data_IF_477744439615
#
_entry.id   IF_477744439615
#
_cell.length_a   1.000
_cell.length_b   1.000
_cell.length_c   1.000
_cell.angle_alpha   90.00
_cell.angle_beta   90.00
_cell.angle_gamma   90.00
#
_symmetry.space_group_name_H-M   'P 1'
#
loop_
_entity.id
_entity.type
_entity.pdbx_description
1 polymer ?
#
# COMPACT_ATOMS: atom_id res chain seq x y z
N UNK A 1 -3.40 -18.46 -23.80
CA UNK A 1 -2.96 -17.27 -22.50
C UNK A 1 -1.55 -18.41 -21.94
N UNK A 2 -0.33 -17.81 -22.16
CA UNK A 2 0.77 -18.76 -21.50
C UNK A 2 0.37 -19.05 -20.12
N UNK A 3 1.07 -20.31 -19.43
CA UNK A 3 0.68 -20.28 -18.50
C UNK A 3 1.46 -19.68 -17.28
N UNK A 4 2.73 -19.39 -17.70
CA UNK A 4 3.19 -18.12 -16.74
C UNK A 4 3.20 -16.87 -16.93
N UNK A 5 2.93 -15.60 -16.30
CA UNK A 5 3.40 -14.25 -16.67
C UNK A 5 4.28 -14.34 -17.59
N UNK A 6 4.08 -13.64 -18.51
CA UNK A 6 5.42 -13.36 -19.37
C UNK A 6 5.47 -11.86 -20.05
N UNK A 7 6.81 -11.29 -19.97
CA UNK A 7 6.66 -9.83 -19.31
C UNK A 7 6.50 -9.09 -20.93
N UNK A 8 5.46 -8.09 -20.39
CA UNK A 8 5.00 -7.05 -21.54
C UNK A 8 6.00 -5.82 -22.12
N UNK A 9 7.13 -6.58 -21.64
CA UNK A 9 8.55 -4.92 -21.52
C UNK A 9 9.79 -6.04 -22.35
N UNK A 10 10.52 -4.77 -22.51
CA UNK A 10 12.00 -5.61 -22.48
C UNK A 10 12.91 -4.39 -21.62
N UNK A 11 13.73 -5.28 -21.03
CA UNK A 11 14.61 -4.10 -20.17
C UNK A 11 15.88 -3.47 -21.02
N UNK A 12 16.15 -2.69 -20.86
CA UNK A 12 16.96 -1.39 -21.71
C UNK A 12 17.65 -0.96 -20.73
N UNK A 13 17.66 -0.85 -18.88
CA UNK A 13 18.81 -0.65 -18.29
C UNK A 13 19.06 -1.39 -16.97
N UNK A 14 19.86 -1.78 -16.55
CA UNK A 14 20.17 -2.79 -15.59
C UNK A 14 21.05 -2.12 -14.04
N UNK A 15 20.39 -2.44 -12.90
CA UNK A 15 21.14 -2.04 -11.83
C UNK A 15 21.84 -3.27 -11.37
N UNK A 16 23.27 -3.27 -11.22
CA UNK A 16 23.70 -4.83 -10.73
C UNK A 16 23.51 -4.27 -9.00
N UNK A 17 23.59 -5.82 -8.90
CA UNK A 17 23.09 -5.99 -7.41
C UNK A 17 24.24 -7.26 -7.07
N UNK A 18 24.32 -7.01 -5.77
CA UNK A 18 25.38 -7.52 -5.45
C UNK A 18 25.00 -8.59 -3.93
N UNK A 19 25.33 -9.83 -4.00
CA UNK A 19 24.54 -10.54 -2.70
C UNK A 19 26.01 -10.89 -1.41
N UNK A 20 25.61 -10.65 -0.04
CA UNK A 20 26.55 -10.55 0.89
C UNK A 20 26.34 -12.01 1.27
N UNK A 21 27.85 -12.31 1.51
CA UNK A 21 28.14 -14.03 2.56
C UNK A 21 26.71 -13.59 3.78
N UNK A 22 26.34 -14.89 4.40
CA UNK A 22 26.05 -14.91 5.27
C UNK A 22 26.53 -14.23 6.84
N UNK A 23 27.76 -14.67 6.89
CA UNK A 23 28.52 -13.70 7.86
C UNK A 23 28.33 -12.34 7.89
N UNK A 24 29.07 -11.67 6.78
CA UNK A 24 28.57 -10.16 6.70
C UNK A 24 26.88 -9.81 6.84
N UNK A 25 26.30 -10.66 6.15
CA UNK A 25 24.59 -10.26 6.41
C UNK A 25 24.07 -10.02 8.20
N UNK A 26 24.73 -11.27 8.78
CA UNK A 26 24.91 -11.17 10.40
C UNK A 26 25.25 -10.05 11.36
N UNK A 27 26.13 -9.72 10.38
CA UNK A 27 27.45 -8.05 11.27
C UNK A 27 26.02 -7.03 10.79
N UNK A 28 25.84 -6.89 9.41
CA UNK A 28 24.33 -6.04 9.12
C UNK A 28 23.53 -5.53 10.13
N UNK A 29 22.85 -6.79 9.81
CA UNK A 29 21.47 -6.89 10.71
C UNK A 29 21.68 -6.89 11.89
N UNK A 30 22.85 -7.13 12.71
CA UNK A 30 23.24 -6.64 14.00
C UNK A 30 23.28 -5.12 14.04
N UNK A 31 24.38 -4.41 13.50
CA UNK A 31 24.41 -3.11 13.48
C UNK A 31 23.10 -2.29 13.18
N UNK A 32 22.28 -2.96 12.30
CA UNK A 32 20.86 -2.03 11.89
C UNK A 32 20.11 -2.33 13.09
N UNK A 33 20.41 -3.22 14.60
CA UNK A 33 19.16 -3.46 15.38
C UNK A 33 18.42 -3.82 15.24
N UNK A 34 18.61 -5.42 14.33
CA UNK A 34 17.85 -6.12 14.20
C UNK A 34 16.23 -5.52 13.03
N UNK A 35 16.59 -3.99 12.65
CA UNK A 35 15.46 -3.34 12.24
C UNK A 35 16.45 -3.52 10.19
N UNK A 36 15.13 -4.15 9.64
CA UNK A 36 15.31 -3.98 8.28
C UNK A 36 15.31 -2.82 7.35
N UNK A 37 14.76 -1.58 7.92
CA UNK A 37 14.64 -0.19 7.82
C UNK A 37 15.97 0.42 7.39
N UNK A 38 16.74 0.09 8.35
CA UNK A 38 18.14 0.40 9.12
C UNK A 38 19.32 -0.07 8.14
N UNK A 39 18.71 -0.99 7.09
CA UNK A 39 20.42 -1.77 5.90
C UNK A 39 20.14 -0.89 4.95
N UNK A 40 21.22 -0.62 4.74
CA UNK A 40 21.76 -0.28 3.24
C UNK A 40 21.00 -0.71 2.12
N UNK A 41 20.59 -0.41 1.40
CA UNK A 41 20.00 -0.77 0.13
C UNK A 41 21.60 -1.38 -0.54
N UNK A 42 22.32 -0.93 -0.78
CA UNK A 42 23.48 -2.03 -1.37
C UNK A 42 23.57 -3.25 -0.38
N UNK A 43 23.64 -3.41 0.47
CA UNK A 43 23.89 -4.55 0.91
C UNK A 43 22.20 -5.74 1.32
N UNK A 44 21.23 -5.31 0.19
CA UNK A 44 20.12 -6.11 0.45
C UNK A 44 20.61 -6.90 -1.43
N UNK A 45 19.83 -7.89 -1.58
CA UNK A 45 19.89 -8.65 -2.56
C UNK A 45 19.17 -8.72 -3.10
N UNK A 46 17.86 -8.80 -2.70
CA UNK A 46 16.35 -8.25 -3.25
C UNK A 46 15.39 -7.84 -2.27
N UNK A 47 15.00 -6.69 -2.61
CA UNK A 47 14.33 -5.72 -1.78
C UNK A 47 13.04 -6.20 -2.02
N UNK A 48 12.25 -6.87 -1.35
CA UNK A 48 10.68 -6.64 -1.03
C UNK A 48 10.13 -6.01 -0.33
N UNK A 49 10.85 -5.17 0.35
CA UNK A 49 10.32 -3.70 1.66
C UNK A 49 8.93 -3.30 0.84
N UNK A 50 9.44 -2.43 -0.08
CA UNK A 50 7.85 -1.67 -0.85
C UNK A 50 7.92 -1.88 -2.04
N UNK A 51 6.74 -1.51 -3.01
CA UNK A 51 6.50 -1.22 -4.27
C UNK A 51 6.41 0.09 -4.21
N UNK A 52 6.73 1.25 -3.23
CA UNK A 52 6.60 2.39 -3.44
C UNK A 52 8.13 3.11 -4.18
N UNK A 53 7.76 3.76 -4.91
CA UNK A 53 8.98 4.17 -5.43
C UNK A 53 9.73 3.84 -6.33
N UNK A 54 9.85 2.08 -6.27
CA UNK A 54 10.76 1.16 -6.67
C UNK A 54 10.88 0.80 -7.88
N UNK A 55 9.38 1.33 -8.91
CA UNK A 55 9.29 0.75 -9.79
C UNK A 55 10.28 1.11 -11.49
N UNK A 56 10.36 0.04 -11.78
CA UNK A 56 11.04 1.05 -13.20
C UNK A 56 10.00 1.74 -14.20
N UNK A 57 10.34 2.71 -14.19
CA UNK A 57 10.06 3.39 -15.67
C UNK A 57 10.14 3.08 -16.73
N UNK A 58 9.21 3.48 -17.19
CA UNK A 58 9.54 3.25 -18.98
C UNK A 58 9.95 4.58 -20.25
N UNK A 59 10.22 3.72 -21.34
CA UNK A 59 11.19 4.91 -21.94
C UNK A 59 10.47 6.10 -22.60
N UNK A 60 9.17 5.94 -22.16
CA UNK A 60 7.84 7.46 -22.30
C UNK A 60 8.16 7.80 -20.98
N UNK A 61 8.26 7.84 -19.72
CA UNK A 61 8.15 8.48 -18.92
C UNK A 61 9.62 8.84 -18.70
N UNK A 62 10.89 8.15 -19.13
CA UNK A 62 11.62 8.42 -19.57
C UNK A 62 12.29 10.40 -20.25
N UNK A 63 11.14 9.87 -21.52
CA UNK A 63 10.92 10.75 -22.45
C UNK A 63 10.50 12.06 -21.99
N UNK A 64 9.57 11.74 -21.05
CA UNK A 64 9.28 12.89 -20.49
C UNK A 64 9.46 13.50 -19.54
N UNK A 65 10.29 13.02 -18.38
CA UNK A 65 11.57 13.82 -17.95
C UNK A 65 12.17 14.99 -18.25
N UNK A 66 13.09 14.12 -19.59
CA UNK A 66 13.63 15.43 -20.41
C UNK A 66 12.85 16.38 -21.08
N UNK A 67 11.37 16.20 -21.24
CA UNK A 67 10.74 17.53 -21.74
C UNK A 67 9.68 18.17 -20.86
N UNK A 68 10.98 18.26 -19.26
CA UNK A 68 10.33 18.99 -18.53
C UNK A 68 10.32 20.18 -18.52
N UNK A 69 9.07 21.11 -17.87
CA UNK A 69 9.15 22.65 -18.00
C UNK A 69 9.52 23.04 -16.79
N UNK A 70 9.95 23.73 -16.26
CA UNK A 70 10.63 23.87 -15.16
C UNK A 70 9.78 24.94 -14.59
N UNK A 71 9.32 25.78 -15.14
CA UNK A 71 8.41 27.28 -14.60
C UNK A 71 7.93 26.66 -13.17
N UNK A 72 7.85 28.18 -12.57
CA UNK A 72 7.55 27.80 -10.98
C UNK A 72 5.89 27.69 -11.13
N UNK A 73 5.32 28.75 -12.16
CA UNK A 73 3.98 28.47 -12.09
C UNK A 73 3.28 28.45 -12.83
N UNK A 74 2.55 27.11 -13.20
CA UNK A 74 1.29 27.17 -14.53
C UNK A 74 2.35 26.45 -16.00
N UNK A 75 2.88 25.54 -15.62
CA UNK A 75 4.08 24.66 -16.17
C UNK A 75 3.43 23.61 -17.02
N UNK A 76 3.58 23.69 -18.33
CA UNK A 76 2.68 22.39 -19.20
C UNK A 76 2.70 21.38 -18.84
N UNK A 77 3.34 20.49 -18.27
CA UNK A 77 3.09 19.13 -17.44
C UNK A 77 2.45 19.32 -16.15
N UNK A 78 1.75 20.31 -16.03
CA UNK A 78 1.10 20.58 -14.90
C UNK A 78 -0.56 20.02 -15.49
N UNK A 79 -1.03 20.69 -16.52
CA UNK A 79 -2.18 20.67 -17.85
C UNK A 79 -2.18 19.13 -18.24
N UNK A 80 -1.25 18.70 -18.46
CA UNK A 80 -0.60 17.10 -18.91
C UNK A 80 -1.33 16.34 -17.72
N UNK A 81 -0.67 16.35 -16.31
CA UNK A 81 -1.38 15.48 -14.81
C UNK A 81 -2.67 15.81 -14.72
N UNK A 82 -3.63 17.52 -14.83
CA UNK A 82 -4.08 17.73 -14.88
C UNK A 82 -5.40 16.78 -15.99
N UNK A 83 -5.46 17.18 -17.04
CA UNK A 83 -5.88 16.09 -18.07
C UNK A 83 -5.77 14.50 -17.67
N UNK A 84 -4.27 13.88 -17.21
CA UNK A 84 -4.94 12.13 -16.88
C UNK A 84 -5.64 12.41 -15.60
N UNK A 85 -5.62 12.85 -14.64
CA UNK A 85 -6.21 13.05 -13.40
C UNK A 85 -7.91 12.99 -13.92
N UNK A 86 -8.07 13.65 -14.36
CA UNK A 86 -9.38 14.63 -14.60
C UNK A 86 -10.14 13.44 -15.47
N UNK A 87 -9.38 13.26 -16.83
CA UNK A 87 -10.16 12.34 -17.65
C UNK A 87 -9.93 10.28 -16.77
N UNK A 88 -9.25 10.31 -15.86
CA UNK A 88 -9.26 9.02 -15.05
C UNK A 88 -10.33 8.82 -13.75
N UNK A 89 -10.45 9.99 -13.28
CA UNK A 89 -10.81 10.40 -11.95
C UNK A 89 -12.68 10.95 -12.46
N UNK A 90 -12.69 11.73 -12.81
CA UNK A 90 -13.95 12.53 -12.88
C UNK A 90 -13.30 13.75 -12.30
N UNK A 91 -12.60 14.29 -11.12
CA UNK A 91 -13.14 15.12 -10.30
C UNK A 91 -12.63 16.22 -10.36
N UNK A 92 -13.16 17.10 -10.11
CA UNK A 92 -12.98 18.58 -10.91
C UNK A 92 -11.70 19.78 -9.85
N UNK A 93 -11.43 18.63 -9.16
CA UNK A 93 -10.39 19.93 -8.70
C UNK A 93 -9.27 18.82 -8.13
N UNK A 94 -8.00 19.30 -8.18
CA UNK A 94 -6.76 18.22 -7.66
C UNK A 94 -5.42 18.87 -7.27
N UNK A 95 -4.77 18.79 -6.11
CA UNK A 95 -3.25 19.58 -5.95
C UNK A 95 -2.48 18.29 -6.08
N UNK A 96 -1.20 18.39 -6.51
CA UNK A 96 -0.11 17.53 -6.61
C UNK A 96 0.30 18.05 -5.24
N UNK A 97 1.12 16.77 -5.03
CA UNK A 97 1.89 16.51 -3.74
C UNK A 97 2.96 15.13 -3.73
N UNK A 98 3.99 15.68 -3.27
CA UNK A 98 5.33 14.87 -3.25
C UNK A 98 5.39 13.23 -3.30
N UNK A 99 4.25 12.94 -2.58
CA UNK A 99 3.76 11.48 -2.49
C UNK A 99 2.16 11.38 -1.95
N UNK A 100 1.88 10.42 -1.35
CA UNK A 100 0.46 10.09 -1.22
C UNK A 100 0.26 10.52 0.48
N UNK A 101 1.42 10.50 1.44
CA UNK A 101 1.07 11.02 2.81
C UNK A 101 0.86 12.20 2.52
N UNK A 102 1.24 13.26 2.14
CA UNK A 102 1.11 14.47 2.28
C UNK A 102 -0.23 14.50 1.72
N UNK A 103 -0.50 13.91 0.99
CA UNK A 103 -2.26 14.27 0.46
C UNK A 103 -2.71 14.27 1.19
N UNK A 104 -2.69 12.73 1.96
CA UNK A 104 -3.47 12.33 3.31
C UNK A 104 -3.52 13.62 4.53
N UNK A 105 -2.06 14.01 4.68
CA UNK A 105 -1.75 15.20 5.94
C UNK A 105 -2.36 16.26 5.48
N UNK A 106 -2.65 17.06 4.27
CA UNK A 106 -3.56 18.14 3.94
C UNK A 106 -5.29 17.92 3.78
N UNK A 107 -5.41 16.06 3.76
CA UNK A 107 -7.13 16.00 3.53
C UNK A 107 -7.44 16.06 5.24
N UNK A 108 -6.58 15.19 5.86
CA UNK A 108 -7.00 15.19 7.30
C UNK A 108 -6.73 16.73 8.45
N UNK A 109 -5.69 17.57 8.02
CA UNK A 109 -5.75 18.65 8.20
C UNK A 109 -6.89 19.82 8.36
N UNK A 110 -7.22 19.71 7.07
CA UNK A 110 -8.67 20.50 6.70
C UNK A 110 -9.82 19.81 7.22
N UNK A 111 -9.99 18.38 7.48
CA UNK A 111 -11.37 17.86 7.93
C UNK A 111 -11.75 17.43 9.43
N UNK A 112 -10.18 16.42 9.86
CA UNK A 112 -10.36 16.07 10.96
C UNK A 112 -10.07 16.89 12.34
N UNK A 113 -10.92 17.27 12.91
CA UNK A 113 -10.71 17.40 14.44
C UNK A 113 -10.71 16.63 15.69
N UNK A 114 -10.08 17.14 17.13
CA UNK A 114 -9.85 16.37 17.99
C UNK A 114 -11.21 15.69 18.28
N UNK A 115 -11.37 13.91 18.75
CA UNK A 115 -12.54 13.69 19.04
C UNK A 115 -13.52 13.23 17.54
N UNK A 116 -12.68 13.60 16.58
CA UNK A 116 -13.63 12.84 15.33
C UNK A 116 -12.93 11.42 15.12
N UNK A 117 -14.17 10.82 14.85
CA UNK A 117 -13.56 9.30 14.05
C UNK A 117 -13.81 9.04 12.48
N UNK A 118 -12.73 8.19 12.14
CA UNK A 118 -12.49 8.25 10.73
C UNK A 118 -13.07 6.17 10.19
N UNK A 119 -13.86 6.20 9.83
CA UNK A 119 -13.39 4.48 9.57
C UNK A 119 -13.13 4.37 7.95
N UNK A 120 -12.64 2.83 7.96
CA UNK A 120 -12.46 2.58 6.53
C UNK A 120 -12.03 0.99 6.93
N UNK A 121 -12.22 0.50 5.65
CA UNK A 121 -12.48 -0.82 5.58
C UNK A 121 -11.00 -1.42 6.23
N UNK A 122 -9.50 -1.12 5.64
CA UNK A 122 -8.74 -0.93 6.98
C UNK A 122 -7.77 0.37 6.78
N UNK A 123 -7.10 0.96 7.66
CA UNK A 123 -6.02 2.08 7.37
C UNK A 123 -4.82 1.73 6.86
N UNK A 124 -4.20 1.87 6.25
CA UNK A 124 -2.49 2.13 6.22
C UNK A 124 -1.89 2.71 7.34
N UNK A 125 -0.81 2.48 7.94
CA UNK A 125 0.58 3.09 8.61
C UNK A 125 -0.06 4.27 8.83
N UNK A 126 0.61 5.70 7.53
CA UNK A 126 0.46 6.96 7.77
C UNK A 126 -0.87 7.67 7.62
N UNK A 127 -2.10 6.86 7.21
CA UNK A 127 -3.43 7.29 7.09
C UNK A 127 -3.93 7.38 8.70
N UNK A 128 -3.65 6.27 9.10
CA UNK A 128 -4.08 6.01 10.62
C UNK A 128 -2.62 7.13 11.05
N UNK A 129 -1.91 6.95 10.84
CA UNK A 129 -0.80 7.92 12.11
C UNK A 129 -1.13 9.87 11.62
N UNK A 130 -1.67 9.84 10.39
CA UNK A 130 -2.30 11.35 10.01
C UNK A 130 -3.63 11.52 10.68
N UNK A 131 -4.43 10.82 11.21
CA UNK A 131 -5.65 10.97 11.93
C UNK A 131 -5.40 10.71 13.45
N UNK A 132 -4.26 10.12 13.70
CA UNK A 132 -3.73 10.45 15.13
C UNK A 132 -3.43 11.86 15.45
N UNK A 133 -2.59 12.07 14.58
CA UNK A 133 -1.93 13.27 14.72
C UNK A 133 -2.77 14.37 14.71
N UNK A 134 -4.17 14.33 14.05
CA UNK A 134 -5.21 15.68 14.32
C UNK A 134 -6.05 15.20 15.90
N UNK A 135 -5.90 14.41 16.69
CA UNK A 135 -6.56 14.02 17.81
C UNK A 135 -7.82 13.07 17.56
N UNK A 136 -7.81 12.29 16.04
CA UNK A 136 -8.79 12.09 15.46
C UNK A 136 -8.52 10.56 16.15
N UNK A 137 -9.47 9.41 15.83
CA UNK A 137 -9.89 7.98 16.02
C UNK A 137 -9.65 7.30 14.44
N UNK A 138 -8.81 6.77 13.91
CA UNK A 138 -8.87 5.59 13.05
C UNK A 138 -9.93 4.38 13.45
N UNK A 139 -10.42 4.24 12.55
CA UNK A 139 -11.37 2.71 12.96
C UNK A 139 -12.01 2.09 11.62
N UNK A 140 -11.17 0.82 11.94
CA UNK A 140 -11.06 -0.34 10.78
C UNK A 140 -12.09 -0.78 11.12
N UNK A 141 -13.15 -1.49 9.62
CA UNK A 141 -14.46 -2.16 9.95
C UNK A 141 -14.08 -3.11 8.86
N UNK A 142 -12.52 -3.57 8.31
CA UNK A 142 -13.11 -4.65 7.21
C UNK A 142 -13.89 -5.99 7.84
N UNK A 143 -14.61 -7.06 6.49
CA UNK A 143 -15.25 -7.85 6.97
C UNK A 143 -14.53 -8.58 7.51
N UNK A 144 -15.26 -9.78 8.32
CA UNK A 144 -14.59 -10.58 9.14
C UNK A 144 -13.76 -12.20 8.43
N UNK A 145 -14.01 -11.59 7.00
CA UNK A 145 -13.08 -12.88 5.95
C UNK A 145 -11.78 -12.46 5.47
N UNK A 146 -11.51 -10.96 5.78
CA UNK A 146 -10.29 -10.16 5.66
C UNK A 146 -9.70 -10.54 6.66
N UNK A 147 -10.10 -11.08 7.88
CA UNK A 147 -9.38 -10.98 8.89
C UNK A 147 -8.82 -13.04 9.02
N UNK A 148 -9.38 -13.88 8.18
CA UNK A 148 -9.22 -14.93 8.34
C UNK A 148 -7.81 -15.36 6.95
N UNK A 149 -6.63 -15.80 7.19
CA UNK A 149 -5.58 -15.77 5.88
C UNK A 149 -5.60 -17.23 5.25
N UNK A 150 -6.44 -17.95 5.62
CA UNK A 150 -7.05 -18.70 5.22
C UNK A 150 -8.57 -19.06 4.51
N UNK A 151 -9.10 -18.17 4.53
CA UNK A 151 -9.91 -17.88 4.00
C UNK A 151 -10.21 -17.08 2.15
N UNK A 152 -10.85 -18.50 1.47
CA UNK A 152 -10.93 -17.98 0.22
C UNK A 152 -11.92 -16.88 -0.60
N UNK A 153 -11.66 -15.86 -0.34
CA UNK A 153 -13.44 -15.02 -0.80
C UNK A 153 -12.48 -13.73 -2.56
N UNK A 154 -13.64 -13.58 -3.42
CA UNK A 154 -12.94 -13.24 -4.20
C UNK A 154 -12.25 -11.30 -3.99
N UNK A 155 -12.88 -10.58 -2.80
CA UNK A 155 -13.04 -9.64 -2.10
C UNK A 155 -13.08 -9.47 -1.13
N UNK A 156 -11.49 -9.77 -0.25
CA UNK A 156 -11.26 -9.46 1.03
C UNK A 156 -11.11 -8.27 1.67
N UNK A 157 -10.61 -7.29 0.67
CA UNK A 157 -10.78 -5.91 0.93
C UNK A 157 -11.69 -5.21 1.36
N UNK A 158 -13.36 -5.42 1.27
CA UNK A 158 -14.60 -5.31 1.36
C UNK A 158 -14.69 -4.84 2.61
N UNK A 159 -15.13 -3.68 3.19
CA UNK A 159 -15.75 -2.84 4.54
C UNK A 159 -17.06 -3.78 4.42
N UNK A 160 -16.99 -4.33 6.45
CA UNK A 160 -18.42 -4.73 6.76
C UNK A 160 -19.73 -3.60 6.86
N UNK A 161 -20.31 -3.45 5.88
CA UNK A 161 -21.35 -2.34 5.73
C UNK A 161 -22.18 -2.61 7.08
N UNK A 162 -22.46 -3.66 7.85
CA UNK A 162 -23.49 -3.66 8.96
C UNK A 162 -22.73 -2.81 9.84
N UNK A 163 -21.32 -3.36 10.10
CA UNK A 163 -20.52 -2.79 11.14
C UNK A 163 -20.32 -1.18 11.18
N UNK A 164 -20.34 -0.75 9.67
CA UNK A 164 -20.09 0.43 9.33
C UNK A 164 -21.40 1.31 9.62
N UNK A 165 -22.59 0.73 9.47
CA UNK A 165 -24.13 1.72 9.95
C UNK A 165 -24.06 1.60 11.45
N UNK A 166 -23.51 0.39 11.86
CA UNK A 166 -23.43 0.35 13.43
C UNK A 166 -22.93 1.10 14.18
N UNK A 167 -21.63 1.37 13.95
CA UNK A 167 -20.81 2.40 13.83
C UNK A 167 -21.47 3.92 13.85
N UNK A 168 -21.89 4.07 12.57
CA UNK A 168 -22.29 5.68 12.27
C UNK A 168 -23.33 6.07 13.84
N UNK A 169 -24.22 5.31 13.70
CA UNK A 169 -25.70 5.11 14.40
C UNK A 169 -25.01 5.55 15.84
N UNK A 170 -24.02 4.70 16.74
CA UNK A 170 -23.50 4.67 17.68
C UNK A 170 -22.45 5.85 17.83
N UNK A 171 -21.73 6.58 16.95
CA UNK A 171 -20.62 7.60 17.02
C UNK A 171 -21.13 8.79 16.55
N UNK A 172 -22.46 8.98 15.92
CA UNK A 172 -23.61 9.89 15.85
C UNK A 172 -22.43 10.59 14.19
N UNK A 173 -23.20 10.77 13.09
CA UNK A 173 -22.34 11.25 12.07
C UNK A 173 -21.58 12.88 12.22
N UNK A 174 -22.36 13.66 12.81
CA UNK A 174 -21.14 14.65 13.14
C UNK A 174 -19.89 14.39 13.81
N UNK A 175 -19.56 13.20 13.92
CA UNK A 175 -18.49 13.03 14.73
C UNK A 175 -17.37 12.05 13.68
N UNK A 176 -18.06 12.36 12.21
CA UNK A 176 -17.46 11.17 11.12
C UNK A 176 -17.63 12.25 10.01
N UNK A 177 -16.37 12.74 9.92
CA UNK A 177 -16.13 14.13 9.00
C UNK A 177 -15.75 13.52 7.66
N UNK A 178 -15.29 12.26 7.15
CA UNK A 178 -15.35 11.62 6.21
C UNK A 178 -15.11 9.81 6.66
N UNK A 179 -16.00 9.05 5.66
CA UNK A 179 -15.38 7.67 5.88
C UNK A 179 -13.97 7.22 4.81
N UNK A 180 -13.68 6.15 4.28
CA UNK A 180 -12.73 5.94 3.52
C UNK A 180 -12.71 4.34 3.42
N UNK A 181 -12.25 4.26 1.48
CA UNK A 181 -11.72 2.85 1.09
C UNK A 181 -10.48 2.81 0.96
N UNK A 182 -9.36 1.89 1.32
CA UNK A 182 -8.40 1.84 0.65
C UNK A 182 -8.46 0.95 -0.14
N UNK A 183 -8.00 0.75 -1.41
CA UNK A 183 -7.85 -0.12 -2.74
C UNK A 183 -7.06 0.17 -3.53
N UNK A 184 -6.14 -1.21 -3.55
CA UNK A 184 -6.64 -2.49 -2.98
C UNK A 184 -5.95 -2.28 -1.20
N UNK A 185 -6.30 -3.35 -0.50
CA UNK A 185 -6.24 -2.64 1.12
C UNK A 185 -5.46 -3.72 1.74
N UNK A 186 -4.06 -2.59 1.29
CA UNK A 186 -2.41 -2.74 2.16
C UNK A 186 -2.62 -3.93 3.31
N UNK A 187 -3.12 -3.22 4.13
CA UNK A 187 -2.66 -3.66 5.49
C UNK A 187 -3.97 -5.42 5.69
N UNK A 188 -4.54 -4.94 4.51
CA UNK A 188 -5.31 -6.58 4.52
C UNK A 188 -4.97 -7.58 3.54
N UNK A 189 -3.57 -7.59 3.55
CA UNK A 189 -2.90 -8.85 2.28
C UNK A 189 -3.00 -8.02 1.34
N UNK A 190 -2.92 -6.64 0.66
CA UNK A 190 -3.31 -6.13 -0.55
C UNK A 190 -4.60 -6.52 -1.33
N UNK A 191 -5.41 -6.96 -0.46
CA UNK A 191 -6.82 -7.76 -0.88
C UNK A 191 -7.52 -6.45 -2.10
N UNK A 192 -8.00 -6.95 -3.11
CA UNK A 192 -9.34 -6.14 -3.75
C UNK A 192 -10.19 -5.97 -3.17
N UNK A 193 -11.35 -4.55 -3.08
CA UNK A 193 -12.60 -4.56 -2.70
C UNK A 193 -13.32 -4.70 -4.30
N UNK A 194 -14.45 -5.13 -3.92
CA UNK A 194 -15.46 -5.31 -5.06
C UNK A 194 -16.57 -3.89 -5.33
N UNK A 195 -17.00 -3.55 -6.86
CA UNK A 195 -17.61 -2.63 -7.04
C UNK A 195 -18.84 -2.25 -6.37
N UNK A 196 -19.59 -3.36 -5.93
CA UNK A 196 -20.38 -3.55 -5.07
C UNK A 196 -20.62 -2.89 -3.63
N UNK A 197 -19.30 -3.34 -3.30
CA UNK A 197 -18.66 -2.63 -1.67
C UNK A 197 -18.61 -1.08 -1.70
N UNK A 198 -17.67 -0.28 -2.56
CA UNK A 198 -17.51 0.43 -3.21
C UNK A 198 -18.80 1.66 -3.36
N UNK A 199 -19.62 0.78 -4.29
CA UNK A 199 -21.26 1.70 -4.35
C UNK A 199 -21.75 1.27 -3.11
N UNK A 200 -22.19 0.50 -1.81
CA UNK A 200 -23.11 0.36 -1.20
C UNK A 200 -22.17 1.05 -0.16
N UNK A 201 -21.16 1.46 0.34
CA UNK A 201 -19.97 1.88 1.30
C UNK A 201 -21.05 3.70 1.51
N UNK A 202 -20.41 4.24 -0.37
CA UNK A 202 -20.89 5.29 -0.90
C UNK A 202 -22.77 6.01 -0.52
N UNK A 203 -23.60 4.76 -0.32
CA UNK A 203 -24.84 4.71 -0.48
C UNK A 203 -25.50 4.77 1.17
N UNK A 204 -24.41 4.04 2.23
CA UNK A 204 -24.47 4.15 3.51
C UNK A 204 -23.94 5.64 4.37
N UNK A 205 -22.93 6.18 3.60
CA UNK A 205 -22.16 7.04 4.41
C UNK A 205 -23.02 8.15 3.55
N UNK A 206 -22.99 8.64 1.88
CA UNK A 206 -24.17 9.74 2.00
C UNK A 206 -24.89 9.82 2.53
N UNK A 207 -26.06 8.54 2.67
CA UNK A 207 -27.18 8.62 3.68
C UNK A 207 -27.37 9.44 4.81
N UNK A 208 -25.92 9.08 5.52
CA UNK A 208 -26.13 10.14 6.99
C UNK A 208 -25.37 11.07 6.59
N UNK A 209 -25.12 12.05 5.05
CA UNK A 209 -24.52 13.06 4.71
C UNK A 209 -22.76 13.20 5.32
N UNK A 210 -22.63 11.64 5.54
CA UNK A 210 -20.91 11.39 5.74
C UNK A 210 -20.16 11.86 4.19
N UNK A 211 -18.92 12.98 3.88
CA UNK A 211 -18.27 12.64 2.58
C UNK A 211 -17.28 11.27 2.32
N UNK A 212 -17.50 10.76 1.36
CA UNK A 212 -16.95 9.48 0.98
C UNK A 212 -15.28 9.78 0.15
N UNK A 213 -14.28 9.32 0.93
CA UNK A 213 -13.00 9.45 0.37
C UNK A 213 -12.15 7.94 -0.55
N UNK A 214 -11.64 7.77 -1.48
CA UNK A 214 -10.86 6.55 -1.72
C UNK A 214 -9.14 6.59 -1.46
N UNK A 215 -8.64 6.11 -0.87
CA UNK A 215 -7.55 5.62 -0.63
C UNK A 215 -7.00 4.68 -2.23
N UNK A 216 -6.53 5.73 -3.31
CA UNK A 216 -6.64 4.98 -4.38
C UNK A 216 -4.75 4.85 -4.74
N UNK A 217 -4.38 4.53 -3.92
CA UNK A 217 -2.87 4.22 -4.59
C UNK A 217 -2.92 3.05 -5.34
N UNK A 218 -3.71 2.20 -5.45
CA UNK A 218 -3.97 0.81 -6.31
C UNK A 218 -4.98 0.54 -7.30
N UNK A 219 -5.35 1.86 -7.24
CA UNK A 219 -6.92 1.76 -8.42
C UNK A 219 -6.91 0.98 -9.46
N UNK A 220 -5.78 1.04 -10.23
CA UNK A 220 -5.86 0.14 -11.53
C UNK A 220 -5.47 -0.88 -10.96
N UNK A 221 -4.62 -1.99 -10.23
CA UNK A 221 -4.52 -3.26 -9.88
C UNK A 221 -6.32 -3.43 -9.23
N UNK A 222 -6.89 -3.08 -8.50
CA UNK A 222 -8.44 -3.17 -7.95
C UNK A 222 -9.71 -3.16 -9.27
N UNK A 223 -9.22 -2.52 -10.01
CA UNK A 223 -9.84 -2.34 -11.37
C UNK A 223 -9.93 -3.52 -12.28
N UNK A 224 -8.20 -4.00 -11.91
CA UNK A 224 -8.16 -5.43 -12.76
C UNK A 224 -8.83 -6.24 -12.47
N UNK A 225 -9.03 -6.68 -11.06
CA UNK A 225 -9.51 -7.30 -9.45
C UNK A 225 -10.50 -8.14 -10.55
N UNK A 226 -11.20 -6.41 -10.31
CA UNK A 226 -12.63 -6.49 -10.51
C UNK A 226 -13.53 -6.93 -12.04
N UNK A 227 -12.28 -6.62 -13.39
CA UNK A 227 -12.50 -7.10 -14.31
C UNK A 227 -12.64 -8.52 -14.41
N UNK A 228 -11.24 -9.32 -13.27
CA UNK A 228 -10.66 -10.90 -13.39
C UNK A 228 -12.66 -11.39 -12.69
N UNK A 229 -12.71 -10.61 -11.30
CA UNK A 229 -13.65 -11.34 -10.48
C UNK A 229 -15.27 -11.18 -10.39
N UNK A 230 -15.18 -10.27 -11.32
CA UNK A 230 -17.05 -9.56 -11.45
C UNK A 230 -17.25 -9.71 -12.71
N UNK A 231 -18.49 -11.07 -12.81
CA UNK A 231 -18.88 -11.60 -14.38
C UNK A 231 -19.20 -9.79 -14.87
N UNK A 232 -20.10 -9.09 -14.06
CA UNK A 232 -20.17 -7.97 -15.06
C UNK A 232 -19.13 -6.95 -15.44
N UNK A 233 -18.08 -6.93 -15.45
CA UNK A 233 -17.34 -6.11 -15.77
C UNK A 233 -16.19 -7.04 -16.78
N UNK A 234 -16.56 -8.17 -17.11
CA UNK A 234 -14.88 -9.30 -17.85
C UNK A 234 -14.74 -8.24 -19.17
N UNK A 235 -15.93 -7.82 -19.82
CA UNK A 235 -15.49 -7.27 -20.77
C UNK A 235 -15.72 -5.73 -20.76
N UNK A 236 -15.72 -5.27 -19.63
CA UNK A 236 -15.49 -3.77 -19.69
C UNK A 236 -14.17 -3.37 -19.61
N UNK A 237 -13.63 -2.07 -20.34
CA UNK A 237 -12.64 -1.13 -20.43
C UNK A 237 -11.99 -1.01 -19.06
N UNK A 238 -10.80 -0.70 -18.87
CA UNK A 238 -9.69 -0.94 -17.08
C UNK A 238 -10.49 0.59 -16.88
N UNK A 239 -10.88 1.63 -17.74
CA UNK A 239 -10.62 3.09 -17.77
C UNK A 239 -12.26 3.19 -16.94
N UNK A 240 -12.82 2.76 -17.81
CA UNK A 240 -14.62 2.59 -17.76
C UNK A 240 -14.99 1.98 -15.83
N UNK A 241 -13.70 1.26 -15.46
CA UNK A 241 -13.96 0.32 -14.55
C UNK A 241 -13.63 1.25 -13.59
N UNK A 242 -12.55 1.88 -13.45
CA UNK A 242 -11.69 2.83 -12.69
C UNK A 242 -12.87 4.34 -12.83
N UNK A 243 -13.07 4.40 -13.58
CA UNK A 243 -14.17 5.76 -13.38
C UNK A 243 -15.36 5.10 -12.37
N UNK A 244 -15.76 4.37 -13.01
CA UNK A 244 -16.90 3.99 -12.25
C UNK A 244 -16.76 3.89 -10.54
N UNK A 245 -15.72 3.58 -10.69
CA UNK A 245 -15.06 3.44 -9.06
C UNK A 245 -15.07 4.57 -8.28
N UNK A 246 -14.58 5.24 -8.95
CA UNK A 246 -14.39 6.96 -8.75
C UNK A 246 -15.53 7.59 -8.68
N UNK A 247 -16.91 7.46 -9.93
CA UNK A 247 -18.09 8.15 -9.59
C UNK A 247 -19.05 7.72 -8.36
N UNK A 248 -18.40 7.09 -7.64
CA UNK A 248 -18.87 6.79 -6.47
C UNK A 248 -18.22 7.79 -4.47
N UNK A 249 -17.17 8.22 -5.06
CA UNK A 249 -16.61 9.08 -4.08
C UNK A 249 -16.36 10.72 -4.70
N UNK A 250 -16.35 11.34 -3.10
CA UNK A 250 -16.46 12.56 -3.26
C UNK A 250 -14.95 13.20 -3.14
N UNK A 251 -14.01 12.18 -3.43
CA UNK A 251 -12.47 12.54 -3.76
C UNK A 251 -11.61 10.98 -3.44
N UNK A 252 -10.31 11.65 -3.49
CA UNK A 252 -8.97 10.61 -2.96
C UNK A 252 -7.90 10.82 -2.76
N UNK A 253 -7.17 10.31 -2.59
CA UNK A 253 -6.22 10.86 -1.74
C UNK A 253 -5.10 9.95 -2.76
N UNK A 254 -4.42 9.65 -3.29
CA UNK A 254 -3.11 8.99 -4.14
C UNK A 254 -1.67 8.93 -4.39
N UNK A 255 -1.28 7.88 -3.62
CA UNK A 255 0.81 7.44 -3.74
C UNK A 255 0.93 7.37 -5.51
N UNK A 256 0.79 8.42 -6.29
CA UNK A 256 1.67 8.08 -7.64
C UNK A 256 2.79 7.31 -7.91
N UNK A 257 3.68 6.83 -6.64
CA UNK A 257 4.59 6.09 -6.15
C UNK A 257 4.25 4.31 -6.90
N UNK A 258 2.87 4.03 -6.99
CA UNK A 258 2.51 2.54 -6.86
C UNK A 258 2.11 2.87 -8.29
N UNK A 259 0.82 3.13 -8.90
CA UNK A 259 0.28 2.69 -9.94
C UNK A 259 0.44 3.68 -11.44
N UNK A 260 0.90 4.55 -10.81
CA UNK A 260 1.59 5.92 -12.13
C UNK A 260 2.74 5.67 -12.30
N UNK A 261 3.44 4.57 -11.38
CA UNK A 261 5.04 3.52 -12.00
C UNK A 261 6.13 4.66 -11.85
N UNK A 262 6.01 5.94 -11.14
CA UNK A 262 6.73 6.68 -10.75
C UNK A 262 7.68 6.48 -9.23
N UNK A 263 8.86 7.30 -9.29
CA UNK A 263 9.68 7.23 -7.96
C UNK A 263 9.54 8.31 -7.29
N UNK A 264 8.69 9.05 -7.49
CA UNK A 264 8.53 10.46 -6.41
C UNK A 264 6.59 10.81 -7.06
N UNK A 265 5.89 11.40 -6.04
CA UNK A 265 4.38 11.84 -6.23
C UNK A 265 3.36 11.64 -6.11
N UNK A 266 2.20 12.30 -5.55
CA UNK A 266 0.86 11.87 -5.68
C UNK A 266 0.09 13.18 -5.84
N UNK A 267 -0.97 12.95 -5.32
CA UNK A 267 -2.54 14.00 -5.54
C UNK A 267 -3.20 13.85 -3.93
N UNK A 268 -4.54 14.97 -4.36
CA UNK A 268 -5.60 14.94 -3.81
C UNK A 268 -6.15 15.67 -4.64
N UNK A 269 -7.56 14.39 -5.05
CA UNK A 269 -8.14 15.19 -5.94
C UNK A 269 -9.66 15.16 -5.24
N UNK A 270 -10.73 16.15 -5.53
CA UNK A 270 -12.10 16.40 -5.18
C UNK A 270 -13.03 17.08 -5.42
N UNK A 271 -14.85 16.94 -5.51
CA UNK A 271 -15.22 17.68 -5.90
C UNK A 271 -15.82 18.86 -5.42
N UNK A 272 -15.61 19.22 -4.03
CA UNK A 272 -15.91 20.20 -3.00
C UNK A 272 -15.12 21.59 -3.15
N UNK A 273 -15.70 22.57 -3.54
CA UNK A 273 -15.17 23.63 -3.95
C UNK A 273 -14.69 24.50 -2.68
N UNK A 274 -15.03 24.11 -1.39
CA UNK A 274 -14.88 24.94 -0.04
C UNK A 274 -13.61 23.73 0.08
N UNK A 275 -14.27 22.79 0.44
CA UNK A 275 -12.66 21.91 0.94
C UNK A 275 -11.12 22.36 0.20
N UNK A 276 -11.53 22.01 -1.10
CA UNK A 276 -10.66 22.96 -2.46
C UNK A 276 -9.85 23.86 -2.01
N UNK A 277 -10.30 24.92 -0.82
CA UNK A 277 -10.19 26.22 -1.26
C UNK A 277 -9.15 26.46 -0.21
N UNK A 278 -9.32 25.60 1.13
CA UNK A 278 -8.96 25.00 2.32
C UNK A 278 -7.57 24.08 1.92
N UNK A 279 -7.27 23.19 0.81
CA UNK A 279 -6.46 22.80 0.65
C UNK A 279 -5.59 22.98 -0.20
N UNK A 280 -5.31 24.12 -0.87
CA UNK A 280 -4.82 24.88 -1.71
C UNK A 280 -3.53 25.65 -0.45
N UNK A 281 -4.53 26.15 0.91
CA UNK A 281 -3.61 26.74 1.40
C UNK A 281 -2.85 26.20 1.84
N UNK A 282 -3.08 24.74 2.39
CA UNK A 282 -2.28 23.87 3.38
C UNK A 282 -1.10 23.40 2.44
N UNK A 283 -1.48 23.37 1.38
CA UNK A 283 -0.53 22.91 0.30
C UNK A 283 0.29 23.56 0.01
N UNK A 284 0.34 25.10 0.28
CA UNK A 284 1.28 26.49 0.13
C UNK A 284 1.52 26.05 1.22
N UNK A 285 1.67 26.01 2.29
CA UNK A 285 2.35 25.55 3.09
C UNK A 285 3.58 24.35 3.79
N UNK A 286 2.93 23.56 2.81
CA UNK A 286 3.57 22.24 3.39
C UNK A 286 4.32 21.73 2.02
N UNK A 287 3.68 21.73 0.94
CA UNK A 287 4.38 21.47 -0.47
C UNK A 287 5.03 22.22 -1.48
N UNK A 288 3.85 23.55 -1.62
CA UNK A 288 4.86 24.62 -2.08
C UNK A 288 3.48 25.25 -3.26
N UNK A 289 3.70 25.81 -4.07
CA UNK A 289 2.39 26.67 -5.03
C UNK A 289 1.66 25.18 -5.86
N UNK A 290 0.55 25.58 -6.32
CA UNK A 290 -0.55 24.80 -6.60
C UNK A 290 -0.68 23.63 -7.70
N UNK A 291 0.29 24.57 -8.77
CA UNK A 291 0.80 24.23 -9.86
C UNK A 291 2.11 22.87 -10.06
N UNK A 292 2.89 23.12 -8.98
CA UNK A 292 3.62 21.53 -8.95
C UNK A 292 3.88 21.02 -7.74
N UNK A 293 3.52 21.55 -6.48
CA UNK A 293 2.60 20.85 -5.02
C UNK A 293 3.79 19.87 -4.61
N UNK A 294 5.29 20.89 -4.56
CA UNK A 294 6.41 19.90 -4.40
C UNK A 294 7.50 19.37 -5.11
N UNK A 295 6.77 19.11 -6.57
CA UNK A 295 7.36 18.65 -7.84
C UNK A 295 8.27 19.74 -8.91
N UNK A 296 8.83 18.94 -9.45
CA UNK A 296 9.34 19.42 -10.68
C UNK A 296 8.51 19.22 -11.65
N UNK A 297 8.48 19.97 -12.78
CA UNK A 297 7.55 19.41 -13.67
C UNK A 297 7.79 18.55 -14.39
N UNK A 298 8.95 17.82 -14.45
CA UNK A 298 9.43 16.64 -15.13
C UNK A 298 9.15 15.69 -14.16
N UNK A 299 8.77 15.53 -13.07
CA UNK A 299 7.97 14.78 -12.21
C UNK A 299 6.55 14.65 -12.29
N UNK A 300 5.27 15.91 -12.49
CA UNK A 300 4.18 15.94 -13.00
C UNK A 300 4.16 14.94 -14.57
N UNK A 301 4.92 15.24 -15.78
CA UNK A 301 4.73 14.59 -16.41
C UNK A 301 5.07 12.90 -16.30
N UNK A 302 5.99 12.39 -15.74
CA UNK A 302 6.45 11.27 -15.84
C UNK A 302 4.64 10.56 -14.83
N UNK A 303 4.46 11.48 -14.30
CA UNK A 303 3.36 10.86 -13.36
C UNK A 303 1.95 10.47 -14.48
N UNK A 304 2.13 12.00 -15.26
CA UNK A 304 0.59 12.30 -16.38
C UNK A 304 1.15 10.88 -16.65
N UNK A 305 1.68 10.77 -17.85
CA UNK A 305 2.21 9.12 -18.23
C UNK A 305 2.07 7.82 -17.70
N UNK A 306 2.22 7.84 -16.92
CA UNK A 306 2.36 6.16 -15.54
C UNK A 306 0.56 6.50 -15.59
N UNK A 307 -0.08 6.94 -15.17
CA UNK A 307 -1.26 7.16 -14.49
C UNK A 307 -2.11 6.58 -15.72
N UNK A 308 -1.25 6.78 -17.18
CA UNK A 308 -2.19 6.28 -18.74
C UNK A 308 -1.44 4.89 -18.59
N UNK A 309 -0.17 4.59 -18.50
CA UNK A 309 0.77 3.53 -18.52
C UNK A 309 -0.12 2.36 -17.51
N UNK A 310 0.00 2.31 -16.07
CA UNK A 310 -1.12 1.89 -15.18
C UNK A 310 -2.24 0.92 -15.25
N UNK A 311 -2.72 1.76 -16.05
CA UNK A 311 -4.61 1.08 -17.19
C UNK A 311 -4.23 0.11 -18.13
N UNK A 312 -2.40 -0.49 -18.65
CA UNK A 312 -2.80 -1.12 -19.57
C UNK A 312 -2.86 -1.98 -19.33
N UNK A 313 -3.40 -3.21 -20.18
CA UNK A 313 -4.16 -4.04 -19.88
C UNK A 313 -3.03 -5.37 -19.93
N UNK A 314 -1.99 -5.34 -20.49
CA UNK A 314 -1.13 -6.30 -20.79
C UNK A 314 0.16 -6.22 -19.65
N UNK A 315 0.33 -5.16 -19.10
CA UNK A 315 0.91 -4.67 -17.94
C UNK A 315 0.84 -5.49 -16.59
N UNK A 316 -1.03 -5.11 -16.27
CA UNK A 316 -1.53 -5.31 -15.24
C UNK A 316 -1.70 -7.32 -15.26
N UNK A 317 -2.00 -7.44 -16.50
CA UNK A 317 -2.08 -9.46 -16.51
C UNK A 317 -0.71 -9.51 -15.63
N UNK A 318 0.35 -9.06 -16.31
CA UNK A 318 1.70 -9.38 -15.68
C UNK A 318 1.70 -9.37 -14.70
N UNK A 319 1.44 -8.29 -13.96
CA UNK A 319 1.77 -7.64 -12.25
C UNK A 319 0.81 -8.10 -11.31
N UNK A 320 -0.22 -9.24 -11.96
CA UNK A 320 -1.04 -9.66 -10.88
C UNK A 320 -0.55 -11.24 -11.32
N UNK A 321 -0.10 -11.27 -12.51
CA UNK A 321 -0.23 -12.62 -12.64
C UNK A 321 1.59 -13.19 -11.60
N UNK A 322 1.95 -12.22 -11.71
CA UNK A 322 3.72 -11.73 -11.39
C UNK A 322 3.55 -12.42 -9.91
N UNK A 323 2.76 -11.39 -9.34
CA UNK A 323 2.67 -11.85 -7.67
C UNK A 323 1.67 -13.25 -7.64
N UNK A 324 0.90 -13.66 -8.28
CA UNK A 324 0.32 -14.77 -8.18
C UNK A 324 1.28 -15.93 -8.34
N UNK A 325 1.97 -16.08 -9.52
CA UNK A 325 3.29 -16.91 -9.79
C UNK A 325 4.28 -17.35 -8.36
N UNK A 326 4.49 -16.17 -7.66
CA UNK A 326 4.94 -16.10 -6.31
C UNK A 326 4.51 -16.67 -5.65
N UNK A 327 3.08 -16.23 -4.96
CA UNK A 327 2.22 -17.16 -4.08
C UNK A 327 2.02 -18.81 -4.18
N UNK A 328 1.48 -19.06 -5.66
CA UNK A 328 1.53 -20.42 -5.90
C UNK A 328 2.61 -21.06 -5.92
N UNK A 329 3.51 -20.97 -6.00
CA UNK A 329 5.22 -21.70 -5.83
C UNK A 329 5.07 -21.58 -4.46
N UNK A 330 4.85 -20.96 -3.65
CA UNK A 330 4.99 -20.86 -2.03
C UNK A 330 3.82 -21.47 -1.26
N UNK A 331 2.84 -21.93 -2.01
CA UNK A 331 1.66 -23.04 -1.31
C UNK A 331 2.04 -24.02 -1.62
N UNK A 332 3.18 -24.47 -3.26
CA UNK A 332 3.60 -26.03 -3.31
C UNK A 332 4.22 -26.63 -2.16
N UNK A 333 5.38 -25.33 -1.97
CA UNK A 333 6.43 -25.68 -1.13
C UNK A 333 5.72 -26.10 1.08
N UNK A 334 4.22 -25.21 0.76
CA UNK A 334 3.30 -25.62 2.24
C UNK A 334 3.98 -24.26 2.86
N UNK A 335 4.17 -23.35 2.57
CA UNK A 335 4.99 -22.26 3.00
C UNK A 335 3.45 -21.24 3.05
N UNK A 336 3.00 -21.03 4.68
CA UNK A 336 1.61 -20.72 4.68
C UNK A 336 1.62 -18.93 4.16
N UNK A 337 0.66 -18.68 3.47
CA UNK A 337 0.80 -17.17 3.04
C UNK A 337 -0.73 -16.95 3.03
N UNK A 338 -1.11 -15.66 2.92
CA UNK A 338 -2.69 -14.98 2.95
C UNK A 338 -3.18 -15.09 1.78
N UNK A 339 -4.05 -16.06 1.83
CA UNK A 339 -5.28 -16.30 0.45
C UNK A 339 -6.24 -15.91 0.29
N UNK A 340 -6.82 -15.69 -0.98
CA UNK A 340 -6.02 -15.92 -2.32
C UNK A 340 -5.04 -14.87 -1.83
N UNK A 341 -3.78 -14.46 -2.97
CA UNK A 341 -3.15 -13.28 -3.07
C UNK A 341 -3.74 -12.30 -3.61
N UNK A 342 -2.91 -11.19 -3.07
CA UNK A 342 -3.74 -9.87 -3.32
C UNK A 342 -2.79 -9.31 -4.76
N UNK A 343 -2.66 -8.06 -5.16
CA UNK A 343 -2.37 -7.04 -6.04
C UNK A 343 -0.64 -6.80 -6.21
N UNK A 344 -0.05 -6.91 -4.85
CA UNK A 344 0.81 -5.79 -5.11
C UNK A 344 2.04 -6.84 -3.94
N UNK A 345 1.85 -7.78 -3.21
CA UNK A 345 2.59 -8.62 -2.66
C UNK A 345 2.22 -9.58 -2.33
N UNK A 346 3.20 -10.52 -2.06
CA UNK A 346 2.10 -12.06 -1.36
C UNK A 346 2.75 -11.38 0.20
N UNK A 347 2.03 -12.08 1.46
CA UNK A 347 2.01 -11.92 2.62
C UNK A 347 2.27 -13.30 3.45
N UNK A 348 3.81 -13.28 3.97
CA UNK A 348 3.48 -15.09 4.66
C UNK A 348 2.52 -14.61 6.11
N UNK A 349 2.19 -15.68 6.06
CA UNK A 349 1.66 -15.76 8.18
C UNK A 349 2.59 -16.29 8.73
N UNK A 350 3.11 -15.31 9.43
CA UNK A 350 3.84 -15.29 10.49
C UNK A 350 3.22 -16.28 11.74
N UNK A 351 2.32 -16.09 12.13
CA UNK A 351 1.73 -17.29 12.99
C UNK A 351 1.65 -18.65 12.75
N UNK A 352 1.37 -18.79 11.56
CA UNK A 352 1.71 -20.09 11.08
C UNK A 352 2.62 -20.57 11.12
N UNK A 353 3.81 -19.69 10.63
CA UNK A 353 5.23 -19.75 9.93
C UNK A 353 5.96 -20.46 11.27
N UNK A 354 6.01 -19.55 12.19
CA UNK A 354 6.57 -19.92 13.10
C UNK A 354 5.83 -19.49 14.43
N UNK A 355 4.85 -21.10 14.44
CA UNK A 355 3.97 -21.28 15.51
C UNK A 355 4.14 -21.61 17.21
N UNK A 356 5.85 -21.65 17.37
CA UNK A 356 6.29 -21.24 18.43
C UNK A 356 6.99 -19.82 19.02
N UNK A 357 6.45 -19.18 18.44
CA UNK A 357 7.05 -17.96 18.81
C UNK A 357 5.70 -17.28 19.32
N UNK A 358 5.04 -16.24 20.34
CA UNK A 358 4.13 -15.72 20.69
C UNK A 358 4.47 -14.26 19.98
N UNK A 359 2.94 -13.79 19.94
CA UNK A 359 2.82 -12.23 19.53
C UNK A 359 3.91 -11.22 20.26
N UNK A 360 3.82 -11.49 21.84
CA UNK A 360 4.57 -10.80 21.99
C UNK A 360 6.83 -11.20 22.16
N UNK A 361 6.84 -11.85 21.14
CA UNK A 361 8.31 -12.08 20.97
C UNK A 361 8.84 -12.13 19.50
N UNK A 362 7.50 -11.07 18.76
CA UNK A 362 7.05 -10.59 17.30
C UNK A 362 7.87 -11.83 16.78
N UNK A 363 6.80 -12.59 16.10
CA UNK A 363 7.37 -13.58 14.86
C UNK A 363 7.02 -12.98 13.27
N UNK A 364 6.20 -11.97 13.15
CA UNK A 364 6.72 -11.11 12.11
C UNK A 364 8.42 -10.67 11.90
N UNK A 365 8.40 -9.79 12.88
CA UNK A 365 9.48 -9.28 12.40
C UNK A 365 11.47 -10.58 12.30
N UNK A 366 10.46 -11.38 13.65
CA UNK A 366 11.33 -12.52 13.50
C UNK A 366 11.78 -13.11 12.00
N UNK A 367 10.76 -13.59 11.65
CA UNK A 367 10.83 -13.82 9.94
C UNK A 367 11.33 -13.28 9.23
N UNK A 368 11.19 -11.63 8.85
CA UNK A 368 11.84 -11.07 8.17
C UNK A 368 13.27 -10.99 8.38
N UNK A 369 13.84 -11.04 9.58
CA UNK A 369 14.83 -10.79 9.76
C UNK A 369 16.02 -12.50 9.61
N UNK A 370 15.08 -13.38 10.02
CA UNK A 370 15.45 -14.68 9.36
C UNK A 370 15.56 -14.78 7.69
N UNK A 371 14.70 -14.12 6.97
CA UNK A 371 14.76 -14.13 5.40
C UNK A 371 15.89 -13.41 4.77
N UNK A 372 16.45 -12.23 5.63
CA UNK A 372 17.55 -11.17 5.23
C UNK A 372 18.91 -12.41 5.42
N UNK A 373 18.69 -12.76 6.47
CA UNK A 373 20.04 -13.79 7.05
C UNK A 373 20.11 -15.12 6.38
N UNK A 374 18.79 -15.40 6.01
CA UNK A 374 19.53 -17.02 4.75
C UNK A 374 19.61 -16.07 3.26
N UNK A 375 18.66 -15.39 3.04
CA UNK A 375 18.75 -15.14 1.53
C UNK A 375 19.15 -13.88 1.03
N UNK A 376 19.17 -12.37 2.11
CA UNK A 376 19.86 -11.41 2.02
C UNK A 376 18.32 -10.42 1.38
N UNK A 377 17.35 -11.30 1.55
CA UNK A 377 15.99 -10.78 1.09
C UNK A 377 15.02 -9.99 1.85
N UNK A 378 14.99 -8.76 1.57
CA UNK A 378 14.44 -7.24 2.39
C UNK A 378 12.88 -7.67 2.52
N UNK A 379 12.18 -7.46 3.47
CA UNK A 379 10.72 -7.59 3.82
C UNK A 379 10.21 -6.65 4.50
N UNK A 380 9.16 -6.50 5.06
CA UNK A 380 8.31 -5.95 5.75
C UNK A 380 7.66 -6.63 7.02
N UNK A 381 7.69 -6.17 8.02
CA UNK A 381 6.44 -6.89 8.99
C UNK A 381 5.28 -6.34 9.03
N UNK A 382 3.83 -6.73 8.80
CA UNK A 382 2.52 -6.02 9.01
C UNK A 382 1.68 -7.03 10.16
N UNK A 383 1.69 -6.66 11.18
CA UNK A 383 1.60 -7.25 12.54
C UNK A 383 1.76 -6.58 13.50
N UNK A 384 2.10 -7.59 15.28
CA UNK A 384 2.55 -6.77 15.79
C UNK A 384 3.33 -5.40 15.82
N UNK A 385 4.53 -5.05 15.82
CA UNK A 385 5.59 -4.25 15.45
C UNK A 385 4.69 -2.81 15.06
N UNK A 386 4.05 -2.91 13.55
CA UNK A 386 2.97 -2.39 13.04
C UNK A 386 1.95 -1.61 13.77
N UNK A 387 1.28 -2.70 14.13
CA UNK A 387 -0.25 -2.25 15.15
C UNK A 387 -0.48 -2.60 16.21
N UNK A 388 0.17 -3.07 17.29
CA UNK A 388 0.01 -3.50 18.52
C UNK A 388 -0.31 -2.42 19.18
N UNK A 389 -0.68 -2.08 20.10
CA UNK A 389 -1.14 -0.95 21.03
C UNK A 389 -1.38 -0.96 22.22
N UNK A 390 -1.43 -0.42 23.19
CA UNK A 390 -2.07 -0.25 24.78
C UNK A 390 -3.21 0.06 24.39
N UNK A 391 -4.07 -0.57 25.63
CA UNK A 391 -5.35 0.05 25.61
C UNK A 391 -5.26 0.86 26.57
N UNK A 392 -5.63 1.82 26.43
CA UNK A 392 -5.91 2.93 27.33
C UNK A 392 -6.65 2.91 28.76
N UNK A 393 -7.80 1.79 28.73
CA UNK A 393 -8.29 1.76 29.76
C UNK A 393 -7.86 0.88 31.00
N UNK A 394 -7.82 -0.21 30.10
CA UNK A 394 -7.07 -1.36 30.41
C UNK A 394 -5.14 -1.81 31.00
N UNK A 395 -4.40 -0.71 29.85
CA UNK A 395 -3.07 -1.10 30.01
C UNK A 395 -2.45 -2.46 29.24
N UNK A 396 -3.66 -3.06 28.97
CA UNK A 396 -3.20 -4.57 28.26
C UNK A 396 -3.07 -4.14 27.08
N UNK A 397 -1.83 -5.15 26.32
CA UNK A 397 -1.40 -5.14 25.62
C UNK A 397 -2.10 -5.75 24.03
N UNK A 398 -2.92 -4.93 23.08
CA UNK A 398 -3.98 -5.70 22.53
C UNK A 398 -2.44 -5.92 21.19
N UNK A 399 -2.78 -7.06 20.23
CA UNK A 399 -2.49 -7.45 19.06
C UNK A 399 -3.03 -7.64 17.97
N UNK A 400 -2.14 -7.16 16.68
CA UNK A 400 -3.44 -7.58 15.50
C UNK A 400 -3.98 -8.75 15.16
N UNK A 401 -5.12 -9.16 14.89
CA UNK A 401 -5.28 -10.51 14.39
C UNK A 401 -4.65 -11.11 13.49
N UNK A 402 -4.29 -10.44 12.54
CA UNK A 402 -3.08 -10.66 11.24
C UNK A 402 -1.69 -10.03 11.68
N UNK A 403 -1.26 -11.34 11.83
CA UNK A 403 0.91 -11.51 12.02
C UNK A 403 1.53 -11.65 10.46
N UNK A 404 1.48 -10.46 9.84
CA UNK A 404 1.75 -10.90 8.50
C UNK A 404 3.43 -10.36 8.15
N UNK A 405 4.02 -11.17 7.00
CA UNK A 405 5.61 -10.71 6.26
C UNK A 405 4.83 -10.15 4.86
N UNK A 406 5.14 -8.56 4.29
CA UNK A 406 4.75 -8.87 3.27
C UNK A 406 6.08 -8.53 2.47
N UNK A 407 5.72 -9.15 1.04
CA UNK A 407 6.90 -9.38 0.31
C UNK A 407 6.72 -8.51 -0.66
N UNK A 408 6.42 -7.11 -0.86
CA UNK A 408 6.10 -6.43 -1.91
C UNK A 408 6.66 -6.37 -3.12
N UNK A 409 6.54 -6.38 -4.48
CA UNK A 409 6.82 -6.72 -5.70
C UNK A 409 7.50 -5.59 -6.24
N UNK A 410 8.66 -5.25 -6.60
CA UNK A 410 8.55 -3.58 -7.04
C UNK A 410 7.96 -3.88 -8.87
N UNK A 411 7.50 -2.87 -9.57
CA UNK A 411 6.67 -3.34 -10.69
C UNK A 411 8.22 -3.18 -11.56
N UNK A 412 8.03 -4.18 -12.47
CA UNK A 412 8.71 -4.36 -13.33
C UNK A 412 10.42 -4.71 -12.83
N UNK A 413 10.95 -4.79 -11.80
CA UNK A 413 12.15 -4.88 -11.25
C UNK A 413 12.61 -5.88 -11.47
N UNK A 414 12.51 -7.50 -10.92
CA UNK A 414 12.67 -8.52 -10.59
C UNK A 414 12.25 -9.39 -11.69
N UNK A 415 12.80 -10.20 -12.25
CA UNK A 415 12.24 -11.62 -12.99
C UNK A 415 12.19 -12.62 -12.16
N UNK A 416 11.03 -13.69 -12.88
CA UNK A 416 10.95 -14.99 -12.43
C UNK A 416 11.91 -15.70 -11.61
N UNK A 417 12.74 -15.97 -11.94
CA UNK A 417 14.43 -16.44 -11.63
C UNK A 417 15.02 -15.55 -9.77
N UNK A 418 13.96 -14.42 -9.99
CA UNK A 418 14.50 -13.52 -8.56
C UNK A 418 13.49 -14.29 -7.49
N UNK A 419 12.20 -14.38 -8.12
CA UNK A 419 11.33 -15.12 -7.09
C UNK A 419 11.35 -16.47 -7.27
N UNK A 420 12.05 -17.41 -8.23
CA UNK A 420 12.09 -18.89 -7.71
C UNK A 420 13.18 -18.51 -6.51
N UNK A 421 13.98 -17.82 -6.64
CA UNK A 421 15.12 -17.98 -5.15
C UNK A 421 14.55 -17.50 -3.78
N UNK A 422 13.37 -16.57 -4.13
CA UNK A 422 12.66 -16.19 -2.77
C UNK A 422 12.42 -17.22 -2.31
N UNK A 423 11.12 -17.90 -3.32
CA UNK A 423 10.74 -19.52 -2.80
C UNK A 423 11.81 -20.24 -1.84
N UNK A 424 12.70 -20.46 -2.94
CA UNK A 424 13.88 -21.71 -2.42
C UNK A 424 14.23 -20.78 -0.95
N UNK A 425 14.37 -19.76 -0.57
CA UNK A 425 14.90 -18.99 0.26
C UNK A 425 13.98 -19.65 1.75
N UNK A 426 12.77 -18.98 1.19
CA UNK A 426 11.53 -19.35 2.07
C UNK A 426 11.05 -21.12 2.49
N UNK A 427 11.36 -21.73 1.52
CA UNK A 427 11.26 -23.45 2.02
C UNK A 427 12.39 -23.28 2.82
N UNK A 428 13.62 -23.21 2.73
CA UNK A 428 15.01 -23.31 3.36
C UNK A 428 14.64 -23.18 4.82
N UNK A 429 14.00 -21.86 5.26
CA UNK A 429 14.06 -21.19 6.13
C UNK A 429 12.57 -21.82 6.92
N UNK A 430 11.49 -22.60 6.26
CA UNK A 430 10.32 -23.08 6.72
C UNK A 430 10.71 -24.75 7.09
N UNK A 431 12.02 -25.12 6.81
CA UNK A 431 12.61 -26.69 6.95
C UNK A 431 12.78 -26.50 8.38
N UNK A 432 13.70 -25.28 8.77
CA UNK A 432 14.00 -24.64 10.04
C UNK A 432 14.14 -24.03 10.67
N UNK A 433 12.58 -23.95 10.75
CA UNK A 433 11.76 -22.58 11.37
C UNK A 433 11.83 -22.79 12.58
N UNK A 434 11.76 -23.70 13.42
CA UNK A 434 12.20 -24.16 14.82
C UNK A 434 13.33 -23.58 15.32
N UNK A 435 14.40 -23.84 14.78
CA UNK A 435 15.62 -22.64 15.06
C UNK A 435 15.29 -21.47 15.41
N UNK A 436 14.32 -20.51 14.46
CA UNK A 436 14.34 -19.35 14.59
C UNK A 436 13.73 -18.76 16.34
N UNK A 437 14.53 -17.98 16.92
CA UNK A 437 13.93 -17.10 18.05
C UNK A 437 13.89 -16.19 17.90
N UNK A 438 12.46 -16.18 18.69
CA UNK A 438 11.79 -14.65 19.15
C UNK A 438 12.79 -13.28 19.38
N UNK A 439 11.50 -11.91 19.04
CA UNK A 439 12.74 -10.53 19.55
C UNK A 439 12.08 -10.02 20.57
N UNK A 440 12.67 -8.81 21.21
CA UNK A 440 12.58 -8.22 22.12
C UNK A 440 12.68 -6.79 21.94
N UNK A 441 11.95 -5.26 22.07
CA UNK A 441 12.41 -4.14 22.00
C UNK A 441 13.44 -3.77 22.88
N UNK A 442 14.36 -3.13 22.14
CA UNK A 442 15.40 -2.42 22.84
C UNK A 442 15.09 -0.79 22.89
N UNK A 443 14.53 -0.75 21.43
CA UNK A 443 13.73 0.88 21.90
C UNK A 443 12.34 0.84 20.73
N UNK A 444 11.51 1.66 21.33
CA UNK A 444 10.19 1.63 20.33
C UNK A 444 9.93 3.04 20.54
N UNK A 445 9.63 4.03 19.05
CA UNK A 445 9.13 4.91 19.28
C UNK A 445 7.17 4.69 19.85
N UNK A 446 6.86 5.86 20.00
CA UNK A 446 4.95 6.21 20.01
C UNK A 446 4.77 5.47 18.45
N UNK A 447 5.24 6.12 17.75
CA UNK A 447 3.80 5.98 16.74
C UNK A 447 5.46 5.66 15.39
N UNK A 448 4.31 5.03 14.24
CA UNK A 448 5.35 4.27 13.11
C UNK A 448 6.91 3.58 13.45
N UNK A 449 6.63 2.83 15.03
CA UNK A 449 7.78 2.27 15.37
C UNK A 449 8.01 1.45 14.46
N UNK A 450 7.62 0.69 13.60
CA UNK A 450 8.12 -0.30 12.52
C UNK A 450 9.67 0.37 11.78
N UNK A 451 9.47 2.16 11.45
CA UNK A 451 10.60 2.35 10.65
C UNK A 451 11.49 2.29 11.67
N UNK A 452 12.02 2.81 13.23
CA UNK A 452 13.29 3.04 13.74
C UNK A 452 13.38 2.27 15.12
N UNK A 453 12.66 1.22 15.52
CA UNK A 453 12.50 0.59 16.64
C UNK A 453 13.57 -0.47 16.24
N UNK A 454 14.09 -0.36 17.50
CA UNK A 454 15.37 -1.97 17.66
C UNK A 454 15.01 -3.01 18.44
N UNK A 455 15.63 -3.97 18.19
CA UNK A 455 15.62 -5.24 18.86
C UNK A 455 16.52 -5.95 19.17
N UNK A 456 16.57 -6.51 19.54
CA UNK A 456 17.65 -8.27 20.45
C UNK A 456 16.98 -9.20 19.94
N UNK A 457 17.73 -10.26 19.80
CA UNK A 457 16.97 -12.23 20.12
C UNK A 457 16.64 -12.01 21.50
N UNK A 458 15.67 -12.91 21.61
CA UNK A 458 14.96 -13.23 23.33
C UNK A 458 15.98 -14.71 23.77
#
# INVERSE_FOLDING_TARGET
MAEFPVEPFKIKAVEPIRQRGRGERESILKDAGYNLFAIRACDVYIDLLTDSGTSAMSDRQWAGIMMGDESYAGCRNFFHLEEAITSITGFRHFVPTHQGRAAENILFTCTVKPGDSVPSNMHFDTTQANVVARGGRPVDLIADEGLDPTFRAPFKGDIDLEKLEAFIERTGPENIPLGMLTITNNSGGGQPVSMANIRNTSETLHGHGIPFFLDACRYAENAYFIKLRDRGYANAPLLEIAQEMFSYADGCTMSAKKDALVNIGGFLALNDDSLFQQVRQELIIREGFPTYGGLAGRDLEAMARGLWEGLNEDYLAYRIGHTRYLAERLLEENIPILEPPGGHAVYLDARRFLPHIGQGELPGQALVCALYLEGGIRSVEIGSVMFAHEDPETGQMIYPELELVRMAIPRRVYTQAHLDYVVETCARLYEKRDEIGGLAYTHAPELLRHFTARFEPV
#
